data_IF_148489668866
#
_entry.id   IF_148489668866
#
_cell.length_a   1.000
_cell.length_b   1.000
_cell.length_c   1.000
_cell.angle_alpha   90.00
_cell.angle_beta   90.00
_cell.angle_gamma   90.00
#
_symmetry.space_group_name_H-M   'P 1'
#
loop_
_entity.id
_entity.type
_entity.pdbx_description
1 polymer ?
#
# COMPACT_ATOMS: atom_id res chain seq x y z
N UNK A 1 -2.20 -10.06 25.89
CA UNK A 1 -1.38 -8.52 24.97
C UNK A 1 -0.49 -9.42 24.08
N UNK A 2 1.09 -9.82 24.57
CA UNK A 2 2.12 -10.61 24.30
C UNK A 2 1.57 -11.53 22.92
N UNK A 3 1.03 -12.34 22.92
CA UNK A 3 0.57 -13.34 21.53
C UNK A 3 -0.28 -12.28 20.40
N UNK A 4 -0.73 -11.00 20.62
CA UNK A 4 -1.41 -10.19 19.85
C UNK A 4 0.00 -9.58 18.75
N UNK A 5 0.60 -9.07 19.75
CA UNK A 5 1.71 -8.14 18.69
C UNK A 5 2.89 -8.78 18.64
N UNK A 6 3.22 -10.71 19.08
CA UNK A 6 3.90 -11.67 18.49
C UNK A 6 3.54 -11.97 17.06
N UNK A 7 2.06 -11.51 16.61
CA UNK A 7 1.75 -11.42 14.77
C UNK A 7 1.55 -9.76 13.85
N UNK A 8 2.22 -9.09 15.02
CA UNK A 8 1.88 -7.27 14.15
C UNK A 8 2.48 -7.54 12.78
N UNK A 9 3.27 -8.38 12.27
CA UNK A 9 3.73 -8.33 11.26
C UNK A 9 2.57 -9.19 10.23
N UNK A 10 1.79 -10.17 10.39
CA UNK A 10 1.02 -10.71 9.82
C UNK A 10 -0.33 -9.57 9.91
N UNK A 11 -0.52 -9.09 10.60
CA UNK A 11 -1.56 -8.29 10.90
C UNK A 11 -1.77 -6.88 9.93
N UNK A 12 -0.35 -6.40 9.61
CA UNK A 12 -0.14 -5.34 8.06
C UNK A 12 -0.31 -6.14 7.04
N UNK A 13 0.02 -7.26 6.93
CA UNK A 13 0.46 -7.89 6.00
C UNK A 13 -0.69 -8.47 5.32
N UNK A 14 -1.89 -8.69 6.19
CA UNK A 14 -3.72 -8.89 6.12
C UNK A 14 -4.07 -7.26 5.74
N UNK A 15 -4.21 -6.22 6.03
CA UNK A 15 -4.43 -4.71 5.66
C UNK A 15 -3.54 -4.71 4.29
N UNK A 16 -2.53 -4.57 4.33
CA UNK A 16 -1.80 -4.51 3.11
C UNK A 16 -2.37 -5.05 1.69
N UNK A 17 -2.83 -6.34 2.54
CA UNK A 17 -3.49 -7.50 1.50
C UNK A 17 -4.90 -7.17 0.75
N UNK A 18 -5.43 -6.58 2.19
CA UNK A 18 -6.79 -6.04 1.66
C UNK A 18 -7.21 -4.95 0.55
N UNK A 19 -6.10 -3.81 1.01
CA UNK A 19 -5.82 -2.60 0.04
C UNK A 19 -5.94 -2.77 -0.35
N UNK A 20 -4.95 -3.68 -1.42
CA UNK A 20 -4.65 -3.62 -2.51
C UNK A 20 -5.58 -3.23 -3.65
N UNK A 21 -6.69 -4.39 -3.75
CA UNK A 21 -7.70 -4.11 -4.86
C UNK A 21 -8.42 -2.50 -5.19
N UNK A 22 -8.90 -1.85 -3.70
CA UNK A 22 -9.19 -0.74 -3.86
C UNK A 22 -8.09 0.49 -4.63
N UNK A 23 -6.70 0.33 -3.92
CA UNK A 23 -5.65 1.00 -5.00
C UNK A 23 -5.86 0.99 -6.01
N UNK A 24 -5.83 -0.57 -6.60
CA UNK A 24 -5.52 -1.05 -8.05
C UNK A 24 -6.61 -0.27 -8.85
N UNK A 25 -8.17 -0.52 -8.53
CA UNK A 25 -9.60 0.26 -8.98
C UNK A 25 -9.25 1.81 -8.98
N UNK A 26 -9.06 2.03 -7.79
CA UNK A 26 -9.32 3.81 -7.81
C UNK A 26 -7.55 4.46 -8.67
N UNK A 27 -6.75 3.71 -8.46
CA UNK A 27 -5.63 4.13 -9.37
C UNK A 27 -5.38 4.15 -10.89
N UNK A 28 -6.36 2.94 -11.37
CA UNK A 28 -6.18 2.57 -12.21
C UNK A 28 -6.86 3.52 -13.49
N UNK A 29 -8.25 3.87 -12.77
CA UNK A 29 -9.49 4.68 -13.04
C UNK A 29 -9.08 5.98 -13.20
N UNK A 30 -8.47 6.45 -12.31
CA UNK A 30 -7.94 7.92 -12.45
C UNK A 30 -6.72 8.37 -13.50
N UNK A 31 -6.12 7.08 -13.58
CA UNK A 31 -4.72 7.50 -14.07
C UNK A 31 -5.17 7.62 -15.69
N UNK A 32 -6.03 6.10 -15.80
CA UNK A 32 -6.90 6.44 -17.39
C UNK A 32 -7.72 7.39 -17.37
N UNK A 33 -8.26 8.54 -16.38
CA UNK A 33 -8.85 9.31 -17.06
C UNK A 33 -8.10 10.72 -17.33
N UNK A 34 -6.87 10.78 -16.24
CA UNK A 34 -6.11 11.59 -16.79
C UNK A 34 -4.71 11.92 -18.20
N UNK A 35 -5.41 10.17 -18.33
CA UNK A 35 -4.38 10.01 -19.64
C UNK A 35 -5.28 10.27 -20.91
N UNK A 36 -6.21 9.82 -21.03
CA UNK A 36 -6.89 10.55 -21.95
C UNK A 36 -8.11 11.78 -21.74
N UNK A 37 -7.39 12.34 -21.02
CA UNK A 37 -7.52 13.83 -20.89
C UNK A 37 -6.74 14.80 -22.08
N UNK A 38 -6.96 16.09 -22.75
CA UNK A 38 -6.10 17.18 -23.65
C UNK A 38 -5.05 17.50 -22.84
N UNK A 39 -5.19 17.59 -21.39
CA UNK A 39 -4.17 18.17 -20.52
C UNK A 39 -3.82 17.18 -19.36
N UNK A 40 -2.37 16.86 -19.00
CA UNK A 40 -1.85 16.19 -17.66
C UNK A 40 -2.19 16.61 -16.37
N UNK A 41 -3.73 16.08 -16.50
CA UNK A 41 -4.72 16.78 -15.20
C UNK A 41 -6.09 16.35 -15.03
N UNK A 42 -6.76 16.69 -13.56
CA UNK A 42 -7.94 15.70 -13.40
C UNK A 42 -8.81 16.38 -14.39
N UNK A 43 -10.15 15.84 -15.27
CA UNK A 43 -10.52 16.36 -16.35
C UNK A 43 -11.74 16.81 -15.21
N UNK A 44 -12.46 18.11 -15.70
CA UNK A 44 -13.40 18.89 -14.76
C UNK A 44 -14.73 18.44 -15.20
N UNK A 45 -14.80 17.82 -16.59
CA UNK A 45 -16.33 17.42 -16.80
C UNK A 45 -16.20 15.95 -17.89
N UNK A 46 -17.99 15.84 -18.23
CA UNK A 46 -18.01 14.91 -18.81
C UNK A 46 -17.76 13.43 -18.23
N UNK A 47 -17.62 12.48 -19.38
CA UNK A 47 -17.22 10.71 -18.68
C UNK A 47 -15.94 10.77 -18.02
N UNK A 48 -15.14 11.59 -18.51
CA UNK A 48 -13.52 11.33 -17.60
C UNK A 48 -13.17 11.79 -16.47
N UNK A 49 -14.40 13.66 -16.03
CA UNK A 49 -14.66 13.80 -14.73
C UNK A 49 -15.32 12.22 -13.79
N UNK A 50 -15.95 11.82 -14.30
CA UNK A 50 -16.85 10.67 -13.79
C UNK A 50 -16.34 9.43 -13.58
N UNK A 51 -14.80 9.44 -14.17
CA UNK A 51 -14.23 8.19 -14.40
C UNK A 51 -12.92 8.75 -12.96
N UNK A 52 -12.46 9.32 -12.80
CA UNK A 52 -11.45 10.41 -12.07
C UNK A 52 -11.89 10.46 -11.14
N UNK A 53 -13.12 10.69 -10.41
CA UNK A 53 -14.17 10.66 -8.92
C UNK A 53 -14.50 9.19 -8.91
N UNK A 54 -14.43 8.09 -9.53
CA UNK A 54 -14.85 6.95 -9.14
C UNK A 54 -12.85 6.32 -8.51
N UNK A 55 -12.17 7.23 -9.63
CA UNK A 55 -11.02 6.96 -8.89
C UNK A 55 -10.42 6.87 -7.97
N UNK A 56 -10.64 8.36 -7.50
CA UNK A 56 -10.24 9.27 -5.96
C UNK A 56 -11.06 8.66 -4.80
N UNK A 57 -12.33 8.04 -5.20
CA UNK A 57 -13.00 7.23 -4.20
C UNK A 57 -12.29 6.16 -3.92
N UNK A 58 -11.76 5.16 -4.55
CA UNK A 58 -10.84 4.16 -4.82
C UNK A 58 -9.91 4.74 -3.74
N UNK A 59 -9.11 5.75 -3.73
CA UNK A 59 -7.85 5.89 -3.47
C UNK A 59 -8.05 6.84 -2.33
N UNK A 60 -9.17 7.04 -1.72
CA UNK A 60 -9.58 7.62 -0.42
C UNK A 60 -9.87 6.04 0.57
N UNK A 61 -10.68 5.18 -0.04
CA UNK A 61 -11.00 4.43 1.65
C UNK A 61 -9.39 3.01 1.16
N UNK A 62 -8.30 3.23 0.83
CA UNK A 62 -7.08 2.38 0.84
C UNK A 62 -6.41 2.20 2.06
N UNK A 63 -6.50 3.18 3.11
CA UNK A 63 -6.10 3.71 4.11
C UNK A 63 -6.90 3.05 5.40
N UNK A 64 -8.44 3.58 4.95
CA UNK A 64 -9.45 2.91 6.05
C UNK A 64 -9.48 2.08 6.03
N UNK A 65 -9.53 0.98 4.11
CA UNK A 65 -9.81 -0.56 4.30
C UNK A 65 -8.42 -1.24 5.24
N UNK A 66 -6.71 -0.39 4.81
CA UNK A 66 -6.09 -0.96 5.98
C UNK A 66 -6.11 -1.06 7.13
N UNK A 67 -6.52 -0.11 7.81
CA UNK A 67 -6.85 -0.10 9.19
C UNK A 67 -7.86 -1.13 9.91
N UNK A 68 -8.75 -1.06 8.89
CA UNK A 68 -9.89 -2.13 9.11
C UNK A 68 -9.58 -3.25 9.24
N UNK A 69 -8.72 -3.71 8.49
CA UNK A 69 -8.07 -5.33 7.75
C UNK A 69 -7.23 -5.63 8.77
N UNK A 70 -6.08 -4.43 9.15
CA UNK A 70 -5.26 -4.64 10.58
C UNK A 70 -6.01 -4.98 11.94
N UNK A 71 -6.81 -4.47 12.16
CA UNK A 71 -8.17 -4.68 13.08
C UNK A 71 -8.83 -5.76 13.12
N UNK A 72 -9.43 -6.33 11.66
CA UNK A 72 -9.71 -7.40 11.60
C UNK A 72 -8.93 -8.36 12.22
N UNK A 73 -7.64 -8.66 11.51
CA UNK A 73 -6.69 -9.72 11.51
C UNK A 73 -6.29 -9.87 13.42
N UNK A 74 -6.53 -9.08 13.94
CA UNK A 74 -6.49 -8.83 15.47
C UNK A 74 -7.48 -9.82 16.05
N UNK A 75 -9.03 -8.91 15.69
CA UNK A 75 -10.14 -9.53 16.77
C UNK A 75 -10.94 -9.78 15.83
N UNK A 76 -10.87 -10.54 14.10
CA UNK A 76 -12.09 -10.60 13.76
C UNK A 76 -13.09 -9.41 13.43
N UNK A 77 -14.02 -9.50 13.03
CA UNK A 77 -15.41 -8.73 12.34
C UNK A 77 -15.79 -7.92 12.83
N UNK A 78 -15.35 -7.43 14.72
CA UNK A 78 -15.96 -6.22 15.24
C UNK A 78 -14.75 -5.11 15.45
N UNK A 79 -13.62 -5.89 15.10
CA UNK A 79 -12.79 -4.87 14.81
C UNK A 79 -12.48 -3.52 13.71
N UNK A 80 -13.44 -4.08 12.35
CA UNK A 80 -13.44 -3.66 11.25
C UNK A 80 -13.85 -2.37 11.46
N UNK A 81 -15.01 -1.78 11.85
CA UNK A 81 -15.87 -0.45 11.63
C UNK A 81 -15.00 0.40 12.80
N UNK A 82 -14.60 0.48 14.13
CA UNK A 82 -13.34 0.47 14.91
C UNK A 82 -12.05 1.22 14.28
N UNK A 83 -11.44 0.15 13.26
CA UNK A 83 -10.33 0.28 12.75
C UNK A 83 -10.44 1.18 11.28
N UNK A 84 -11.36 1.16 10.57
CA UNK A 84 -11.44 1.94 9.39
C UNK A 84 -11.75 3.29 9.72
N UNK A 85 -12.62 3.44 10.32
CA UNK A 85 -13.12 4.84 10.61
C UNK A 85 -12.26 5.45 12.07
N UNK A 86 -11.07 5.08 12.85
CA UNK A 86 -9.91 5.62 12.99
C UNK A 86 -8.51 5.87 12.14
N UNK A 87 -8.84 4.84 11.00
CA UNK A 87 -7.86 4.81 10.12
C UNK A 87 -8.42 6.81 9.07
N UNK A 88 -9.59 6.35 8.67
CA UNK A 88 -10.14 7.57 8.05
C UNK A 88 -10.07 8.59 8.24
N UNK A 89 -10.01 8.97 10.27
CA UNK A 89 -9.88 9.79 11.11
C UNK A 89 -8.62 10.42 11.20
N UNK A 90 -7.83 9.47 11.29
CA UNK A 90 -6.30 9.71 10.92
C UNK A 90 -5.54 10.18 9.59
N UNK A 91 -6.01 9.87 8.54
CA UNK A 91 -5.67 9.93 7.30
C UNK A 91 -6.31 11.90 7.44
N UNK A 92 -7.02 12.08 7.48
CA UNK A 92 -7.81 13.64 7.41
C UNK A 92 -7.06 14.36 8.24
N UNK A 93 -6.36 13.76 9.57
CA UNK A 93 -5.74 14.68 10.61
C UNK A 93 -4.45 14.47 9.84
N UNK A 94 -4.07 14.23 8.97
CA UNK A 94 -2.84 14.71 7.89
C UNK A 94 -1.92 13.53 8.53
N UNK A 95 -2.06 12.58 8.97
CA UNK A 95 -1.12 11.41 9.87
C UNK A 95 -1.20 10.65 8.32
N UNK A 96 -1.45 10.33 7.28
CA UNK A 96 -1.28 9.96 6.08
C UNK A 96 -1.52 8.11 6.57
N UNK A 97 -0.61 7.33 5.67
CA UNK A 97 -0.74 5.91 5.64
C UNK A 97 -0.32 5.50 7.38
N UNK A 98 1.14 6.03 8.03
CA UNK A 98 1.53 5.97 8.88
C UNK A 98 0.94 6.04 10.25
N UNK A 99 -0.45 6.89 9.95
CA UNK A 99 -1.58 6.76 11.24
C UNK A 99 -2.65 6.21 10.86
N UNK A 100 -2.92 5.90 9.47
CA UNK A 100 -4.06 4.58 9.41
C UNK A 100 -3.00 3.26 10.08
N UNK A 101 -2.24 2.61 9.84
CA UNK A 101 -1.23 1.61 10.21
C UNK A 101 -1.63 1.32 11.83
N UNK A 102 -1.36 2.58 12.56
CA UNK A 102 -1.23 2.48 14.02
C UNK A 102 -3.01 2.71 14.49
N UNK A 103 -3.56 3.50 14.02
CA UNK A 103 -5.15 3.51 14.07
C UNK A 103 -5.45 1.90 14.01
N UNK A 104 -5.43 1.29 13.26
CA UNK A 104 -5.67 -0.34 13.35
C UNK A 104 -5.08 -0.90 13.97
N UNK A 105 -4.05 -0.78 15.03
CA UNK A 105 -3.49 -1.37 15.84
C UNK A 105 -4.07 -1.21 16.85
N UNK A 106 -4.43 0.57 16.61
CA UNK A 106 -5.23 0.82 18.16
C UNK A 106 -6.55 0.05 18.32
N UNK A 107 -7.39 0.32 16.87
CA UNK A 107 -8.69 -0.24 17.05
C UNK A 107 -8.84 -1.61 17.39
N UNK A 108 -7.61 -2.64 16.96
CA UNK A 108 -7.42 -4.13 17.14
C UNK A 108 -7.08 -4.45 18.90
N UNK A 109 -6.66 -3.38 19.56
CA UNK A 109 -6.23 -3.40 21.09
C UNK A 109 -7.25 -3.29 22.07
N UNK A 110 -8.16 -1.80 21.31
CA UNK A 110 -9.44 -1.52 22.06
C UNK A 110 -10.65 -2.59 22.29
N UNK A 111 -10.82 -3.16 20.76
CA UNK A 111 -11.58 -4.15 20.67
C UNK A 111 -11.23 -5.54 21.39
N UNK A 112 -10.33 -6.04 21.40
CA UNK A 112 -9.49 -6.38 22.56
C UNK A 112 -10.30 -6.69 24.16
N UNK A 113 -9.71 -5.80 24.38
CA UNK A 113 -9.94 -5.32 25.57
C UNK A 113 -11.25 -5.05 26.01
N UNK A 114 -12.44 -4.90 25.46
CA UNK A 114 -13.49 -4.52 25.46
C UNK A 114 -13.49 -6.17 25.34
N UNK A 115 -13.95 -6.91 24.69
CA UNK A 115 -14.20 -8.50 24.51
C UNK A 115 -13.68 -9.23 25.84
N UNK A 116 -12.28 -8.80 25.76
CA UNK A 116 -11.91 -9.51 27.13
C UNK A 116 -12.50 -8.78 28.65
N UNK A 117 -13.26 -7.69 28.77
CA UNK A 117 -13.88 -7.74 29.81
C UNK A 117 -15.40 -8.10 29.77
N UNK A 118 -15.72 -8.11 28.41
CA UNK A 118 -16.94 -8.90 28.18
C UNK A 118 -17.22 -10.19 28.29
N UNK A 119 -16.26 -10.99 28.71
CA UNK A 119 -15.83 -12.44 28.58
C UNK A 119 -16.27 -12.43 29.76
N UNK A 120 -15.92 -11.70 30.89
CA UNK A 120 -15.79 -11.99 32.41
C UNK A 120 -17.17 -11.59 32.93
N UNK A 121 -17.88 -10.97 32.57
CA UNK A 121 -19.46 -10.99 32.52
C UNK A 121 -20.06 -12.35 32.21
N UNK A 122 -20.93 -12.38 33.31
CA UNK A 122 -22.17 -13.55 33.26
C UNK A 122 -22.95 -13.13 32.30
N UNK A 123 -23.25 -13.31 30.86
CA UNK A 123 -23.73 -12.12 30.10
C UNK A 123 -24.65 -13.30 29.51
N UNK A 124 -25.94 -12.64 29.53
CA UNK A 124 -27.47 -13.90 29.20
C UNK A 124 -27.67 -13.71 27.94
N UNK A 125 -27.74 -14.53 27.53
CA UNK A 125 -27.66 -15.73 26.17
C UNK A 125 -28.08 -14.24 24.85
N UNK A 126 -29.15 -13.45 24.87
CA UNK A 126 -29.80 -12.26 24.02
C UNK A 126 -28.67 -11.49 23.94
N UNK A 127 -28.18 -11.25 24.84
CA UNK A 127 -27.11 -9.87 24.82
C UNK A 127 -26.17 -10.60 23.76
N UNK A 128 -25.45 -11.85 23.71
CA UNK A 128 -24.10 -12.62 23.20
C UNK A 128 -24.43 -12.09 21.64
N UNK A 129 -25.73 -11.87 21.29
CA UNK A 129 -26.03 -11.10 19.78
C UNK A 129 -25.61 -10.01 19.64
N UNK A 130 -25.94 -9.27 20.34
CA UNK A 130 -26.36 -7.93 20.40
C UNK A 130 -25.07 -6.97 20.27
N UNK A 131 -24.13 -8.17 21.27
CA UNK A 131 -22.99 -7.25 21.55
C UNK A 131 -21.62 -7.19 20.24
N UNK A 132 -21.56 -7.98 19.61
CA UNK A 132 -20.39 -8.24 18.17
C UNK A 132 -21.19 -7.18 17.55
N UNK A 133 -21.55 -7.01 16.94
CA UNK A 133 -22.56 -6.17 16.29
C UNK A 133 -23.26 -4.75 16.52
N UNK A 134 -23.31 -4.54 17.64
CA UNK A 134 -23.98 -3.10 17.89
C UNK A 134 -23.02 -2.70 19.07
N UNK A 135 -22.83 -2.99 20.13
CA UNK A 135 -22.19 -2.66 21.39
C UNK A 135 -20.62 -2.80 21.09
N UNK A 136 -19.75 -3.39 20.62
CA UNK A 136 -18.54 -3.26 20.32
C UNK A 136 -18.16 -2.36 19.35
N UNK A 137 -19.15 -2.47 17.93
CA UNK A 137 -18.16 -1.21 17.12
C UNK A 137 -18.77 -0.04 17.66
N UNK A 138 -20.13 0.47 18.39
CA UNK A 138 -19.83 1.61 18.97
C UNK A 138 -19.17 2.04 20.26
N UNK A 139 -18.76 1.29 21.05
CA UNK A 139 -17.61 1.82 21.88
C UNK A 139 -16.31 1.53 21.34
N UNK A 140 -16.03 0.89 20.40
CA UNK A 140 -14.83 0.58 20.06
C UNK A 140 -14.68 1.36 19.39
N UNK A 141 -15.25 1.81 18.47
CA UNK A 141 -15.35 2.97 17.41
C UNK A 141 -14.94 4.22 18.07
N UNK A 142 -15.61 4.76 19.27
CA UNK A 142 -15.85 5.94 19.98
C UNK A 142 -14.60 5.64 20.78
N UNK A 143 -13.86 4.67 21.72
CA UNK A 143 -12.62 4.95 22.01
C UNK A 143 -11.50 5.07 21.44
N UNK A 144 -11.52 4.55 20.25
CA UNK A 144 -10.25 4.18 19.14
C UNK A 144 -10.70 5.93 18.45
N UNK A 145 -11.45 6.36 18.27
CA UNK A 145 -11.85 7.93 17.49
C UNK A 145 -11.28 8.40 18.48
N UNK A 146 -11.24 8.70 20.15
CA UNK A 146 -10.73 9.83 21.13
C UNK A 146 -9.55 9.27 20.59
N UNK A 147 -9.16 7.72 20.86
CA UNK A 147 -7.42 7.71 21.25
C UNK A 147 -6.35 8.35 19.75
N UNK A 148 -7.54 8.08 18.94
CA UNK A 148 -6.71 8.62 17.70
C UNK A 148 -6.38 10.57 17.67
N UNK A 149 -7.63 11.36 17.94
CA UNK A 149 -7.84 12.12 17.81
C UNK A 149 -6.97 13.19 18.80
N UNK A 150 -6.92 12.28 20.22
CA UNK A 150 -6.38 13.42 21.39
C UNK A 150 -4.31 12.49 21.66
N UNK A 151 -4.30 11.26 21.07
CA UNK A 151 -3.25 11.00 21.52
C UNK A 151 -2.29 10.88 20.32
N UNK A 152 -2.78 10.69 19.01
CA UNK A 152 -1.68 9.85 18.17
C UNK A 152 -1.62 10.40 17.25
N UNK A 153 -3.12 11.63 16.20
CA UNK A 153 -3.58 12.23 14.98
C UNK A 153 -2.25 13.27 15.12
N UNK A 154 -2.48 14.00 16.12
CA UNK A 154 -1.26 15.20 15.84
C UNK A 154 0.02 14.82 15.92
N UNK A 155 0.54 13.84 17.05
CA UNK A 155 1.93 13.36 16.80
C UNK A 155 2.50 13.45 15.61
N UNK A 156 1.95 12.40 15.06
CA UNK A 156 2.28 11.44 13.81
C UNK A 156 2.21 13.03 12.81
N UNK A 157 0.76 13.32 12.83
CA UNK A 157 0.76 14.21 11.70
C UNK A 157 1.73 15.06 11.88
N UNK A 158 2.28 15.77 12.76
CA UNK A 158 3.79 16.89 13.37
C UNK A 158 4.98 16.15 12.08
N UNK A 159 5.00 14.78 13.06
CA UNK A 159 6.21 13.83 12.27
C UNK A 159 6.08 13.71 10.77
N UNK A 160 5.02 13.89 10.27
CA UNK A 160 4.62 13.71 8.37
C UNK A 160 4.86 14.63 7.84
N UNK A 161 4.84 15.87 8.83
CA UNK A 161 5.15 16.97 8.53
C UNK A 161 6.84 17.33 8.72
N UNK A 162 6.55 17.43 9.44
CA UNK A 162 8.69 16.97 9.63
C UNK A 162 9.02 16.40 8.70
N UNK A 163 9.14 15.19 8.08
CA UNK A 163 9.51 14.60 7.21
C UNK A 163 9.52 15.18 6.07
N UNK A 164 8.04 15.77 5.99
CA UNK A 164 7.97 16.19 4.61
C UNK A 164 9.20 17.30 4.59
N UNK A 165 8.68 17.93 5.23
CA UNK A 165 9.59 19.56 5.30
C UNK A 165 11.13 19.28 5.39
N UNK A 166 11.73 18.28 6.00
CA UNK A 166 12.71 17.83 5.71
C UNK A 166 13.22 16.79 4.07
N UNK A 167 12.26 16.48 3.30
CA UNK A 167 12.56 15.98 2.03
C UNK A 167 12.47 17.13 1.30
N UNK A 168 11.69 17.89 1.50
CA UNK A 168 11.50 19.35 0.14
C UNK A 168 12.89 20.30 0.83
N UNK A 169 13.50 20.44 1.67
CA UNK A 169 14.76 20.80 1.54
C UNK A 169 15.73 20.08 1.08
N UNK A 170 15.56 19.02 0.65
CA UNK A 170 16.38 18.40 -0.09
C UNK A 170 16.54 18.68 -1.75
N UNK A 171 16.88 19.59 -2.31
CA UNK A 171 16.70 19.92 -3.57
C UNK A 171 17.32 19.51 -4.76
N UNK A 172 17.01 19.08 -5.63
CA UNK A 172 18.16 18.76 -6.81
C UNK A 172 18.43 17.52 -6.47
N UNK A 173 20.00 17.45 -6.56
CA UNK A 173 20.77 15.83 -6.53
C UNK A 173 20.44 14.88 -5.50
N UNK A 174 20.29 15.96 -4.34
CA UNK A 174 19.68 14.61 -2.66
C UNK A 174 18.98 14.16 -2.95
N UNK A 175 17.48 14.58 -3.67
CA UNK A 175 16.37 14.06 -4.05
C UNK A 175 16.46 12.68 -4.87
N UNK A 176 17.43 12.97 -6.08
CA UNK A 176 17.63 12.18 -6.46
C UNK A 176 18.10 10.86 -6.29
N UNK A 177 19.30 10.94 -5.29
CA UNK A 177 20.30 10.36 -4.71
C UNK A 177 19.17 9.12 -3.68
N UNK A 178 18.13 9.77 -3.23
CA UNK A 178 17.38 9.10 -2.11
C UNK A 178 16.13 8.33 -3.22
N UNK A 179 15.64 8.94 -4.24
CA UNK A 179 15.14 8.05 -5.19
C UNK A 179 15.93 7.00 -5.44
N UNK A 180 16.75 7.50 -5.88
CA UNK A 180 18.00 6.10 -6.76
C UNK A 180 18.38 5.15 -5.66
N UNK A 181 18.51 5.48 -4.34
CA UNK A 181 18.68 4.13 -3.14
C UNK A 181 17.69 3.67 -3.27
N UNK A 182 16.05 4.15 -2.82
CA UNK A 182 15.24 3.84 -2.88
C UNK A 182 14.95 2.93 -4.14
N UNK A 183 15.38 2.97 -5.04
CA UNK A 183 15.12 2.14 -6.13
C UNK A 183 15.82 0.78 -6.63
N UNK A 184 17.21 1.14 -6.10
CA UNK A 184 18.14 0.23 -5.75
C UNK A 184 17.21 -1.02 -5.02
N UNK A 185 16.94 -0.25 -3.57
CA UNK A 185 16.65 -1.32 -2.12
C UNK A 185 14.99 -2.32 -3.37
N UNK A 186 14.30 -1.68 -4.04
CA UNK A 186 13.18 -2.53 -4.93
C UNK A 186 14.11 -3.68 -5.77
N UNK A 187 15.29 -3.53 -6.32
CA UNK A 187 15.52 -4.21 -7.56
C UNK A 187 16.58 -5.18 -6.84
N UNK A 188 17.01 -4.96 -5.50
CA UNK A 188 18.33 -5.99 -4.94
C UNK A 188 17.28 -7.79 -4.67
N UNK A 189 16.03 -7.50 -3.92
CA UNK A 189 15.42 -8.14 -3.26
C UNK A 189 14.23 -8.52 -4.15
N UNK A 190 13.98 -8.27 -5.29
CA UNK A 190 13.22 -8.74 -6.52
C UNK A 190 11.88 -9.03 -5.50
N UNK A 191 11.07 -8.45 -4.56
CA UNK A 191 9.75 -8.49 -3.70
C UNK A 191 10.20 -9.14 -2.21
N UNK A 192 11.54 -9.42 -1.99
CA UNK A 192 11.62 -10.00 -0.19
C UNK A 192 11.81 -8.87 0.72
N UNK A 193 12.35 -8.35 1.70
CA UNK A 193 12.08 -8.18 2.74
C UNK A 193 12.34 -6.15 2.50
N UNK A 194 13.88 -6.84 1.70
CA UNK A 194 14.27 -5.01 1.11
C UNK A 194 13.18 -4.05 0.73
N UNK A 195 12.74 -4.83 -0.85
CA UNK A 195 11.41 -4.58 -1.31
C UNK A 195 10.64 -3.85 -0.68
N UNK A 196 9.83 -4.39 0.39
CA UNK A 196 8.65 -4.47 1.19
C UNK A 196 8.92 -3.06 1.47
N UNK A 197 10.12 -2.76 2.52
CA UNK A 197 10.50 -1.82 3.89
C UNK A 197 10.56 -0.61 2.71
N UNK A 198 11.12 -0.38 1.50
CA UNK A 198 11.47 0.56 0.34
C UNK A 198 9.78 1.13 -0.08
N UNK A 199 9.05 -0.02 -0.05
CA UNK A 199 7.86 0.55 -1.07
C UNK A 199 6.87 1.06 0.55
N UNK A 200 6.89 0.27 1.62
CA UNK A 200 6.09 0.72 2.58
C UNK A 200 6.92 2.68 3.16
N UNK A 201 8.05 3.00 3.05
CA UNK A 201 8.90 3.92 2.96
C UNK A 201 8.03 5.11 2.19
N UNK A 202 7.96 4.40 0.85
CA UNK A 202 7.19 5.36 -0.30
C UNK A 202 5.96 5.59 0.05
N UNK A 203 4.97 4.69 0.35
CA UNK A 203 3.41 5.01 0.80
C UNK A 203 3.11 5.43 1.93
N UNK A 204 4.07 5.53 2.83
CA UNK A 204 3.95 6.47 4.05
C UNK A 204 3.88 8.08 3.86
N UNK A 205 5.09 7.97 2.81
CA UNK A 205 4.97 9.42 2.57
C UNK A 205 3.96 9.84 1.29
N UNK A 206 3.33 9.02 0.60
CA UNK A 206 2.42 8.99 -0.60
C UNK A 206 1.70 10.21 -0.55
N UNK A 207 0.95 10.46 0.65
CA UNK A 207 0.10 12.07 0.83
C UNK A 207 1.07 13.29 0.77
N UNK A 208 2.24 13.22 1.05
CA UNK A 208 3.22 14.41 1.10
C UNK A 208 4.10 14.66 -0.15
N UNK A 209 4.38 13.72 -0.62
CA UNK A 209 5.79 13.53 -1.45
C UNK A 209 5.46 12.24 -2.38
N UNK A 210 4.20 12.26 -3.23
CA UNK A 210 3.83 11.42 -4.29
C UNK A 210 5.24 11.31 -5.37
N UNK A 211 6.16 12.05 -5.41
CA UNK A 211 7.57 11.77 -6.26
C UNK A 211 8.05 10.83 -5.72
N UNK A 212 8.15 9.94 -5.11
CA UNK A 212 9.38 9.45 -3.89
C UNK A 212 8.50 7.45 -4.46
N UNK A 213 7.01 7.89 -4.47
CA UNK A 213 6.25 6.91 -4.85
C UNK A 213 6.47 6.29 -6.11
N UNK A 214 6.56 7.30 -7.12
CA UNK A 214 6.86 7.38 -8.87
C UNK A 214 7.68 6.67 -8.93
N UNK A 215 9.39 7.17 -8.20
CA UNK A 215 10.48 6.77 -8.23
C UNK A 215 10.96 5.76 -7.80
N UNK A 216 10.21 4.85 -6.75
CA UNK A 216 9.84 3.24 -6.60
C UNK A 216 9.20 2.71 -7.30
N UNK A 217 8.16 3.23 -7.99
CA UNK A 217 7.87 2.59 -9.20
C UNK A 217 8.27 2.16 -10.23
N UNK A 218 9.04 3.24 -10.98
CA UNK A 218 9.72 3.34 -11.94
C UNK A 218 10.38 2.51 -11.72
N UNK A 219 11.53 2.48 -10.96
CA UNK A 219 12.19 0.97 -10.01
C UNK A 219 11.58 -0.33 -10.54
N UNK A 220 10.67 -0.80 -9.38
CA UNK A 220 9.95 -2.15 -9.61
C UNK A 220 9.60 -2.70 -10.88
N UNK A 221 9.28 -1.85 -12.02
CA UNK A 221 9.07 -2.29 -13.03
C UNK A 221 10.47 -2.94 -14.25
N UNK A 222 11.39 -2.46 -13.35
CA UNK A 222 13.04 -2.26 -14.43
C UNK A 222 13.33 -3.85 -14.39
N UNK A 223 13.36 -4.65 -13.21
CA UNK A 223 13.65 -6.30 -13.28
C UNK A 223 12.86 -6.99 -14.07
N UNK A 224 11.72 -7.32 -13.75
CA UNK A 224 11.10 -8.06 -14.99
C UNK A 224 10.77 -7.53 -16.19
N UNK A 225 10.81 -6.18 -16.62
CA UNK A 225 11.36 -5.63 -17.63
C UNK A 225 12.20 -6.17 -18.81
N UNK A 226 13.74 -6.34 -17.69
CA UNK A 226 15.10 -6.01 -18.33
C UNK A 226 14.71 -8.01 -18.26
N UNK A 227 14.54 -9.23 -17.36
CA UNK A 227 14.49 -10.26 -17.78
C UNK A 227 13.70 -10.67 -18.73
N UNK A 228 12.55 -10.23 -19.18
CA UNK A 228 12.20 -10.10 -20.38
C UNK A 228 13.14 -9.94 -21.99
N UNK A 229 13.69 -8.47 -21.68
CA UNK A 229 14.25 -8.41 -22.92
C UNK A 229 15.43 -8.86 -22.82
N UNK A 230 15.93 -9.47 -21.68
CA UNK A 230 17.54 -10.43 -21.77
C UNK A 230 16.89 -11.61 -22.27
N UNK A 231 15.61 -12.55 -22.40
CA UNK A 231 15.44 -13.92 -22.57
C UNK A 231 15.02 -13.64 -24.20
N UNK A 232 14.73 -12.29 -24.96
CA UNK A 232 14.74 -12.07 -25.95
C UNK A 232 15.75 -11.52 -26.79
N UNK A 233 16.99 -11.13 -26.49
CA UNK A 233 18.01 -10.58 -27.38
C UNK A 233 19.15 -11.80 -27.14
N UNK A 234 19.00 -12.29 -25.79
CA UNK A 234 20.02 -13.54 -25.79
C UNK A 234 19.33 -15.24 -25.33
N UNK A 235 19.01 -15.40 -26.56
CA UNK A 235 18.38 -16.40 -26.26
C UNK A 235 18.91 -17.82 -26.60
N UNK A 236 20.57 -17.41 -26.98
CA UNK A 236 21.28 -18.78 -26.67
C UNK A 236 21.83 -18.80 -25.26
N UNK A 237 21.27 -17.69 -23.98
CA UNK A 237 22.03 -18.26 -23.34
C UNK A 237 20.90 -18.93 -21.88
N UNK A 238 19.46 -18.81 -22.49
CA UNK A 238 18.40 -19.35 -21.44
C UNK A 238 17.82 -20.60 -21.94
N UNK A 239 17.76 -21.52 -21.01
CA UNK A 239 16.91 -22.39 -21.32
C UNK A 239 15.95 -22.61 -22.00
N UNK A 240 14.23 -23.38 -22.21
CA UNK A 240 13.38 -22.99 -22.52
C UNK A 240 12.45 -22.82 -21.54
N UNK A 241 12.36 -23.09 -20.21
CA UNK A 241 11.69 -23.02 -19.06
C UNK A 241 11.98 -21.49 -19.08
N UNK A 242 13.12 -20.65 -18.86
CA UNK A 242 13.60 -19.37 -18.85
C UNK A 242 13.10 -18.77 -19.54
N UNK A 243 12.64 -19.19 -21.04
CA UNK A 243 12.35 -17.97 -21.97
C UNK A 243 10.69 -18.19 -21.99
N UNK A 244 10.41 -18.83 -22.12
CA UNK A 244 8.79 -19.38 -21.08
C UNK A 244 8.51 -18.32 -20.20
N UNK A 245 9.31 -18.11 -18.98
CA UNK A 245 9.17 -17.49 -18.35
C UNK A 245 9.38 -16.01 -18.52
N UNK A 246 10.01 -15.71 -19.44
CA UNK A 246 9.83 -14.35 -20.44
C UNK A 246 8.84 -13.69 -20.43
N UNK A 247 8.30 -14.34 -21.27
CA UNK A 247 6.34 -13.66 -21.80
C UNK A 247 6.10 -13.36 -21.05
N UNK A 248 5.52 -13.83 -19.57
CA UNK A 248 4.37 -13.36 -18.89
C UNK A 248 5.33 -12.05 -17.88
N UNK A 249 6.45 -12.21 -17.68
CA UNK A 249 7.44 -10.99 -17.14
C UNK A 249 7.47 -9.44 -18.23
N UNK A 250 6.91 -9.53 -19.26
CA UNK A 250 6.42 -8.21 -20.09
C UNK A 250 5.50 -7.69 -19.15
N UNK A 251 4.29 -8.27 -19.00
CA UNK A 251 3.25 -7.78 -18.34
C UNK A 251 3.23 -7.62 -17.04
N UNK A 252 4.28 -8.66 -16.23
CA UNK A 252 4.34 -8.54 -14.81
C UNK A 252 5.00 -6.85 -14.73
N UNK A 253 6.23 -6.78 -15.70
CA UNK A 253 6.61 -5.54 -15.69
C UNK A 253 5.97 -4.49 -16.27
N UNK A 254 5.12 -4.33 -17.18
CA UNK A 254 3.95 -2.88 -17.21
C UNK A 254 2.93 -3.26 -16.29
N UNK A 255 2.86 -4.08 -15.25
CA UNK A 255 1.69 -3.82 -14.00
C UNK A 255 2.77 -3.55 -12.65
N UNK A 256 3.97 -3.23 -13.29
CA UNK A 256 5.57 -3.19 -11.47
C UNK A 256 4.89 -4.28 -10.83
N UNK A 257 5.00 -5.21 -11.16
CA UNK A 257 4.89 -6.39 -10.59
C UNK A 257 6.16 -7.34 -10.60
N UNK A 258 7.06 -7.28 -8.93
CA UNK A 258 8.36 -8.02 -9.05
C UNK A 258 8.09 -9.40 -8.48
N UNK A 259 8.62 -10.45 -9.33
CA UNK A 259 8.24 -11.84 -9.09
C UNK A 259 9.44 -12.42 -8.08
N UNK A 260 9.31 -13.07 -7.30
CA UNK A 260 10.31 -13.54 -6.28
C UNK A 260 11.32 -13.86 -6.92
N UNK A 261 12.59 -13.58 -6.78
CA UNK A 261 14.11 -14.10 -7.28
C UNK A 261 14.28 -15.92 -6.72
N UNK A 262 13.57 -16.37 -6.38
CA UNK A 262 13.03 -17.92 -5.78
C UNK A 262 12.64 -18.59 -6.85
N UNK A 263 11.77 -17.87 -7.54
CA UNK A 263 11.01 -18.80 -9.04
C UNK A 263 12.50 -18.88 -9.74
N UNK A 264 12.91 -17.94 -10.30
CA UNK A 264 13.96 -18.08 -11.16
C UNK A 264 15.51 -19.05 -10.98
N UNK A 265 15.98 -18.57 -9.67
CA UNK A 265 16.58 -19.49 -9.18
C UNK A 265 16.79 -21.20 -8.88
N UNK A 266 15.59 -21.06 -8.14
CA UNK A 266 15.06 -22.37 -7.57
C UNK A 266 15.26 -22.96 -9.05
N UNK A 267 14.71 -22.65 -9.89
CA UNK A 267 14.60 -23.53 -11.14
C UNK A 267 15.91 -23.45 -12.44
N UNK A 268 16.77 -22.94 -11.81
CA UNK A 268 18.15 -23.30 -12.35
C UNK A 268 19.02 -24.21 -11.28
N UNK A 269 18.61 -24.34 -10.33
CA UNK A 269 19.10 -25.64 -9.03
C UNK A 269 18.77 -27.04 -8.89
N UNK A 270 17.54 -27.20 -10.17
CA UNK A 270 17.26 -28.55 -10.20
C UNK A 270 16.21 -29.12 -9.24
N UNK A 271 16.08 -28.18 -7.96
CA UNK A 271 14.87 -28.43 -6.70
C UNK A 271 13.67 -28.78 -7.42
N UNK A 272 13.22 -30.26 -7.32
CA UNK A 272 11.85 -29.91 -7.06
C UNK A 272 11.14 -30.18 -5.94
N UNK A 273 9.93 -29.67 -5.42
CA UNK A 273 9.32 -29.56 -4.46
C UNK A 273 7.79 -30.61 -5.03
N UNK A 274 7.52 -31.64 -4.69
CA UNK A 274 6.26 -32.10 -4.81
C UNK A 274 5.03 -31.85 -3.73
N UNK A 275 4.30 -30.61 -4.12
CA UNK A 275 3.77 -30.17 -2.61
C UNK A 275 3.43 -28.73 -2.88
N UNK A 276 1.81 -28.18 -2.82
CA UNK A 276 1.50 -26.78 -2.82
C UNK A 276 1.97 -25.90 -2.27
N UNK A 277 2.02 -24.75 -2.94
CA UNK A 277 1.39 -23.34 -2.60
C UNK A 277 1.35 -22.29 -3.56
N UNK A 278 -0.06 -22.77 -4.44
CA UNK A 278 -0.58 -20.66 -4.95
C UNK A 278 -0.31 -20.01 -4.27
N UNK A 279 -0.45 -19.98 -2.42
CA UNK A 279 -0.65 -18.91 -1.44
C UNK A 279 0.68 -18.49 -0.97
N UNK A 280 0.91 -17.32 -1.98
CA UNK A 280 1.51 -16.17 -1.11
C UNK A 280 1.77 -15.25 -2.59
N UNK A 281 0.81 -14.88 -2.93
CA UNK A 281 0.42 -13.63 -4.25
C UNK A 281 1.09 -12.33 -3.32
N UNK A 282 1.94 -11.79 -4.52
CA UNK A 282 2.53 -9.89 -4.29
C UNK A 282 1.53 -9.18 -3.81
N UNK A 283 1.02 -9.25 -2.46
CA UNK A 283 0.08 -8.23 -2.32
C UNK A 283 0.49 -7.03 -2.06
N UNK A 284 1.86 -6.33 -2.21
CA UNK A 284 2.81 -5.41 -1.87
C UNK A 284 3.09 -4.62 -3.08
N UNK A 285 3.21 -4.95 -4.26
CA UNK A 285 4.15 -4.50 -5.92
C UNK A 285 3.31 -4.45 -7.01
N UNK A 286 1.55 -4.58 -6.47
CA UNK A 286 0.60 -4.33 -7.66
C UNK A 286 0.33 -2.97 -7.88
N UNK A 287 0.82 -1.56 -7.68
CA UNK A 287 0.64 -0.80 -7.33
C UNK A 287 1.10 0.61 -8.54
N UNK A 288 2.17 -0.27 -9.29
CA UNK A 288 3.14 0.57 -9.74
C UNK A 288 3.43 1.50 -11.11
N UNK A 289 2.67 1.07 -12.28
CA UNK A 289 2.66 1.61 -13.16
C UNK A 289 1.78 2.40 -13.28
N UNK A 290 1.02 2.64 -12.75
CA UNK A 290 -0.20 3.57 -12.92
C UNK A 290 -0.34 5.07 -12.21
N UNK A 291 0.79 4.82 -11.23
CA UNK A 291 1.13 6.04 -10.29
C UNK A 291 2.34 6.66 -10.65
N UNK A 292 3.35 5.98 -11.38
CA UNK A 292 3.95 7.35 -12.30
C UNK A 292 3.84 8.45 -13.48
N UNK A 293 2.69 8.02 -13.98
CA UNK A 293 1.96 8.91 -14.56
C UNK A 293 1.44 9.81 -13.86
N UNK A 294 0.79 9.55 -12.90
CA UNK A 294 -0.32 9.90 -11.58
C UNK A 294 1.14 11.72 -11.49
N UNK A 295 2.06 11.23 -10.40
CA UNK A 295 3.19 11.33 -9.74
C UNK A 295 3.44 12.69 -10.72
N UNK A 296 3.45 12.54 -12.08
CA UNK A 296 4.66 13.56 -12.76
C UNK A 296 3.16 14.40 -13.30
N UNK A 297 2.28 14.84 -13.13
CA UNK A 297 0.78 15.54 -12.89
C UNK A 297 0.46 16.35 -11.83
N UNK A 298 0.36 15.38 -10.64
CA UNK A 298 -0.04 15.96 -8.73
C UNK A 298 1.04 16.65 -8.56
N UNK A 299 2.63 16.78 -8.54
CA UNK A 299 3.52 17.40 -8.90
C UNK A 299 3.74 18.63 -9.41
N UNK A 300 2.62 19.48 -9.51
CA UNK A 300 2.81 20.49 -10.11
C UNK A 300 4.04 21.39 -9.49
N UNK A 301 5.73 21.48 -10.08
CA UNK A 301 6.27 22.86 -10.30
C UNK A 301 6.96 22.20 -11.71
N UNK A 302 6.74 23.53 -12.37
CA UNK A 302 7.52 24.61 -13.36
C UNK A 302 8.60 23.88 -14.22
N UNK A 303 8.02 23.47 -15.18
CA UNK A 303 8.89 23.45 -16.32
C UNK A 303 9.30 24.76 -16.33
N UNK A 304 10.37 25.27 -16.35
CA UNK A 304 10.43 26.78 -16.75
C UNK A 304 10.32 26.76 -18.81
N UNK A 305 10.26 27.99 -18.79
CA UNK A 305 9.26 28.57 -20.66
C UNK A 305 10.58 28.35 -21.10
N UNK A 306 10.56 27.05 -22.43
CA UNK A 306 11.51 27.65 -23.64
C UNK A 306 11.86 28.87 -23.79
N UNK A 307 12.72 29.09 -22.98
CA UNK A 307 13.04 30.86 -23.53
C UNK A 307 14.11 29.98 -25.04
N UNK A 308 13.91 30.68 -26.52
CA UNK A 308 14.23 30.82 -27.52
C UNK A 308 15.04 29.54 -27.87
#
# INVERSE_FOLDING_TARGET
>A
MLKLLKNTKRHFMTGVSYMVPFVVAGGVLLALAVMFNDHAAIPESGFLKAMSQIGMAGLTLFIPILAGFIAWSMVDKPGIAPGAIGGLMAYQMGAGFLGGMLAGIIAGLVVWLLLAIIARLKIPVFLRMVLPIFIIPLIGTFVTGMAVYYIIGDPIAGMMKWLSAWLANMQGVSFIILGGILGCMIAVDMGGPMNKTAFFFAVALISTNPQLMAAVAAADCTPPLGLALATFMFKGIFNDVEREAGKPAIIMGFMGITGRRDSFRRRRSGARDPGNHARQRGGGDFIVVVWCHQCRTVGGTDCPPRSQ
#
